data_IF_016116729131
#
_entry.id   IF_016116729131
#
_cell.length_a   1.000
_cell.length_b   1.000
_cell.length_c   1.000
_cell.angle_alpha   90.00
_cell.angle_beta   90.00
_cell.angle_gamma   90.00
#
_symmetry.space_group_name_H-M   'P 1'
#
loop_
_entity.id
_entity.type
_entity.pdbx_description
1 polymer ?
#
# COMPACT_ATOMS: atom_id res chain seq x y z
N UNK A 1 -27.36 9.04 3.98
CA UNK A 1 -26.72 8.51 5.11
C UNK A 1 -27.84 8.64 6.47
N UNK A 2 -28.79 7.62 7.06
CA UNK A 2 -29.23 8.13 8.37
C UNK A 2 -28.20 6.80 9.30
N UNK A 3 -27.83 7.14 10.54
CA UNK A 3 -27.68 6.99 11.74
C UNK A 3 -28.51 6.17 12.36
N UNK A 4 -27.89 4.72 12.85
CA UNK A 4 -28.07 3.97 13.58
C UNK A 4 -29.51 4.33 14.61
N UNK A 5 -28.55 5.52 15.44
CA UNK A 5 -29.96 6.53 16.46
C UNK A 5 -31.27 6.73 15.57
N UNK A 6 -31.04 6.99 14.61
CA UNK A 6 -32.32 6.99 13.38
C UNK A 6 -32.78 5.82 12.97
N UNK A 7 -32.61 4.98 13.40
CA UNK A 7 -33.40 3.62 12.34
C UNK A 7 -32.59 3.23 11.02
N UNK A 8 -31.30 3.92 11.00
CA UNK A 8 -30.44 3.17 9.46
C UNK A 8 -29.61 2.42 10.13
N UNK A 9 -28.48 2.51 9.24
CA UNK A 9 -27.32 1.55 9.14
C UNK A 9 -26.14 2.30 9.03
N UNK A 10 -26.29 3.30 8.98
CA UNK A 10 -24.46 4.05 9.61
C UNK A 10 -24.39 3.65 10.56
N UNK A 11 -23.42 3.64 11.03
CA UNK A 11 -22.36 3.52 13.00
C UNK A 11 -22.71 4.61 12.43
N UNK A 12 -22.07 5.29 13.75
CA UNK A 12 -22.07 6.98 13.81
C UNK A 12 -20.97 6.90 15.17
N UNK A 13 -19.81 7.23 15.62
CA UNK A 13 -19.25 7.12 16.43
C UNK A 13 -18.69 8.76 17.03
N UNK A 14 -18.64 8.98 18.19
CA UNK A 14 -18.07 10.31 18.30
C UNK A 14 -16.95 10.41 19.10
N UNK A 15 -15.62 10.97 18.66
CA UNK A 15 -14.66 10.74 19.00
C UNK A 15 -13.88 12.25 19.53
N UNK A 16 -12.77 12.02 19.91
CA UNK A 16 -12.14 13.57 20.90
C UNK A 16 -10.65 12.74 20.13
N UNK A 17 -9.75 13.19 19.20
CA UNK A 17 -8.90 12.63 18.59
C UNK A 17 -7.70 13.64 19.60
N UNK A 18 -8.00 14.83 20.12
CA UNK A 18 -6.99 15.23 20.61
C UNK A 18 -6.85 14.81 22.21
N UNK A 19 -8.30 14.47 22.88
CA UNK A 19 -8.49 13.79 24.38
C UNK A 19 -8.27 12.15 24.78
N UNK A 20 -8.20 11.59 23.04
CA UNK A 20 -8.77 10.33 23.01
C UNK A 20 -9.63 9.76 23.54
N UNK A 21 -10.35 9.99 23.16
CA UNK A 21 -12.11 9.85 23.98
C UNK A 21 -12.50 8.74 22.00
N UNK A 22 -12.78 7.67 22.79
CA UNK A 22 -13.81 6.96 21.89
C UNK A 22 -12.88 6.45 20.64
N UNK A 23 -11.54 6.86 20.84
CA UNK A 23 -10.87 6.38 19.21
C UNK A 23 -10.99 4.68 19.33
N UNK A 24 -10.92 4.00 20.11
CA UNK A 24 -10.62 2.56 20.62
C UNK A 24 -12.10 2.07 20.20
N UNK A 25 -13.50 2.51 20.61
CA UNK A 25 -14.67 2.58 20.09
C UNK A 25 -14.66 2.34 17.88
N UNK A 26 -14.23 3.49 17.84
CA UNK A 26 -14.29 3.41 16.04
C UNK A 26 -13.08 2.90 15.68
N UNK A 27 -12.25 2.43 16.07
CA UNK A 27 -11.13 1.45 15.50
C UNK A 27 -11.81 0.14 15.71
N UNK A 28 -13.04 0.01 16.65
CA UNK A 28 -13.69 -1.75 16.93
C UNK A 28 -14.71 -1.72 16.05
N UNK A 29 -15.14 -0.84 15.54
CA UNK A 29 -16.67 -0.62 14.54
C UNK A 29 -15.97 -0.92 12.87
N UNK A 30 -14.43 -0.41 13.22
CA UNK A 30 -14.14 -0.25 11.69
C UNK A 30 -13.81 -1.95 11.71
N UNK A 31 -12.83 -2.42 12.39
CA UNK A 31 -12.86 -3.83 12.83
C UNK A 31 -13.81 -4.83 12.40
N UNK A 32 -15.25 -4.50 13.23
CA UNK A 32 -16.02 -5.13 12.67
C UNK A 32 -16.86 -4.82 11.21
N UNK A 33 -16.79 -3.78 10.94
CA UNK A 33 -17.28 -3.29 9.57
C UNK A 33 -16.66 -4.27 8.63
N UNK A 34 -14.94 -4.33 8.71
CA UNK A 34 -14.36 -5.26 7.79
C UNK A 34 -14.51 -7.19 7.86
N UNK A 35 -15.03 -7.41 9.00
CA UNK A 35 -15.16 -8.66 8.86
C UNK A 35 -16.46 -8.92 8.46
N UNK A 36 -17.49 -8.16 8.89
CA UNK A 36 -19.03 -8.03 7.92
C UNK A 36 -18.55 -8.28 6.76
N UNK A 37 -18.16 -7.45 5.88
CA UNK A 37 -17.68 -7.42 4.71
C UNK A 37 -17.10 -8.31 4.00
N UNK A 38 -16.04 -9.00 4.86
CA UNK A 38 -15.00 -10.14 4.47
C UNK A 38 -14.04 -9.83 3.70
N UNK A 39 -13.43 -8.80 3.30
CA UNK A 39 -12.36 -8.39 2.80
C UNK A 39 -11.39 -9.35 2.92
N UNK A 40 -10.76 -9.79 1.56
CA UNK A 40 -10.09 -10.71 1.28
C UNK A 40 -9.42 -10.13 -0.06
N UNK A 41 -7.77 -10.85 -0.10
CA UNK A 41 -6.93 -10.56 -0.98
C UNK A 41 -5.51 -11.93 -1.04
N UNK A 42 -5.29 -12.17 -2.37
CA UNK A 42 -4.05 -13.10 -2.67
C UNK A 42 -3.14 -12.79 -2.17
N UNK A 43 -2.23 -13.39 -1.24
CA UNK A 43 -0.62 -13.25 -1.37
C UNK A 43 -0.02 -14.04 -2.32
N UNK A 44 -0.46 -15.07 -2.89
CA UNK A 44 -0.06 -16.02 -4.34
C UNK A 44 0.27 -14.93 -5.32
N UNK A 45 0.84 -15.00 -6.14
CA UNK A 45 1.60 -14.28 -7.39
C UNK A 45 2.24 -13.45 -7.75
N UNK A 46 2.39 -12.69 -8.28
CA UNK A 46 3.06 -11.38 -8.56
C UNK A 46 2.38 -9.85 -7.83
N UNK A 47 3.17 -9.27 -7.56
CA UNK A 47 2.18 -7.95 -6.80
C UNK A 47 1.70 -6.94 -7.67
N UNK A 48 0.82 -6.38 -7.36
CA UNK A 48 0.27 -4.94 -7.76
C UNK A 48 -0.58 -4.34 -6.74
N UNK A 49 -0.79 -3.21 -6.92
CA UNK A 49 -0.86 -2.34 -5.84
C UNK A 49 -0.86 -0.83 -6.36
N UNK A 50 -0.69 -0.20 -5.93
CA UNK A 50 -0.84 1.69 -6.11
C UNK A 50 0.27 2.10 -4.85
N UNK A 51 0.42 3.23 -6.00
CA UNK A 51 2.07 4.13 -5.51
C UNK A 51 0.72 5.27 -4.73
N UNK A 52 1.69 5.55 -2.71
CA UNK A 52 0.46 6.56 -2.09
C UNK A 52 1.78 7.66 -2.29
N UNK A 53 2.82 7.91 -2.42
CA UNK A 53 4.05 8.82 -2.68
C UNK A 53 5.17 8.24 -3.48
N UNK A 54 5.95 9.23 -3.96
CA UNK A 54 6.82 9.39 -4.06
C UNK A 54 8.13 10.59 -3.83
N UNK A 55 9.10 10.31 -3.77
CA UNK A 55 10.12 11.64 -3.78
C UNK A 55 11.19 11.08 -4.40
N UNK A 56 12.61 11.96 -4.67
CA UNK A 56 13.77 11.53 -4.89
C UNK A 56 14.50 12.08 -3.21
N UNK A 57 15.22 11.04 -2.65
CA UNK A 57 16.00 10.80 -1.41
C UNK A 57 16.99 11.09 -2.04
N UNK A 58 18.51 12.02 -1.58
CA UNK A 58 19.53 12.59 -2.02
C UNK A 58 20.44 11.24 -1.65
N UNK A 59 20.37 10.34 -1.00
CA UNK A 59 21.21 9.09 -0.39
C UNK A 59 20.81 8.46 -1.19
N UNK A 60 19.43 7.68 -1.71
CA UNK A 60 18.96 6.82 -1.86
C UNK A 60 18.10 6.75 -2.96
N UNK A 61 18.10 7.70 -4.20
CA UNK A 61 17.80 8.12 -5.10
C UNK A 61 16.16 7.89 -5.21
N UNK A 62 15.45 7.30 -6.42
CA UNK A 62 14.11 7.37 -6.24
C UNK A 62 13.30 6.15 -5.23
N UNK A 63 12.89 7.43 -4.34
CA UNK A 63 12.14 5.89 -3.61
C UNK A 63 10.44 6.23 -3.40
N UNK A 64 9.91 5.35 -3.50
CA UNK A 64 8.44 5.26 -3.78
C UNK A 64 7.42 4.90 -2.64
N UNK A 65 7.14 5.10 -2.10
CA UNK A 65 6.01 4.43 -1.33
C UNK A 65 4.55 3.73 -1.43
N UNK A 66 4.52 2.35 -1.55
CA UNK A 66 3.71 1.76 -2.49
C UNK A 66 2.85 0.95 -1.28
N UNK A 67 1.35 0.41 -1.60
CA UNK A 67 0.17 -0.14 -0.95
C UNK A 67 0.11 -1.33 -1.66
N UNK A 68 0.49 -2.55 -1.28
CA UNK A 68 0.57 -3.81 -2.05
C UNK A 68 -0.98 -4.12 -1.64
N UNK A 69 -1.75 -4.36 -3.06
CA UNK A 69 -3.43 -5.07 -2.83
C UNK A 69 -2.98 -6.73 -3.51
N UNK A 70 -2.55 -7.05 -3.77
CA UNK A 70 -2.89 -8.09 -4.51
C UNK A 70 -0.99 -9.06 -4.80
N UNK A 71 -0.64 -10.35 -4.18
CA UNK A 71 0.46 -10.69 -4.27
C UNK A 71 1.26 -10.56 -2.95
N UNK A 72 2.57 -10.85 -3.43
CA UNK A 72 3.73 -10.33 -2.34
C UNK A 72 4.84 -9.87 -3.27
N UNK A 73 5.21 -8.40 -3.10
CA UNK A 73 6.13 -7.60 -3.13
C UNK A 73 7.18 -8.17 -3.10
N UNK A 74 8.72 -8.71 -3.51
CA UNK A 74 10.11 -9.48 -3.07
C UNK A 74 11.00 -8.66 -3.70
N UNK A 75 12.64 -8.29 -2.43
CA UNK A 75 13.61 -8.11 -2.90
C UNK A 75 13.83 -8.42 -4.14
N UNK A 76 14.48 -8.04 -5.80
CA UNK A 76 14.47 -8.38 -6.54
C UNK A 76 13.59 -8.55 -7.98
N UNK A 77 12.22 -7.92 -7.47
CA UNK A 77 11.46 -7.99 -8.26
C UNK A 77 11.33 -7.01 -9.18
N UNK A 78 11.00 -7.48 -10.72
CA UNK A 78 11.15 -6.09 -11.39
C UNK A 78 10.07 -5.54 -11.43
N UNK A 79 9.29 -4.42 -11.06
CA UNK A 79 8.84 -3.37 -10.92
C UNK A 79 8.39 -2.21 -11.96
N UNK A 80 6.91 -2.23 -12.46
CA UNK A 80 6.76 -0.73 -13.35
C UNK A 80 5.51 0.15 -12.40
N UNK A 81 5.67 1.10 -12.48
CA UNK A 81 5.00 2.06 -11.75
C UNK A 81 4.89 3.37 -12.16
N UNK A 82 3.91 3.12 -13.48
CA UNK A 82 3.37 4.41 -14.43
C UNK A 82 4.83 4.39 -15.51
N UNK A 83 4.78 5.26 -15.62
CA UNK A 83 6.60 5.74 -16.68
C UNK A 83 7.57 5.44 -16.09
N UNK A 84 7.46 4.80 -14.72
CA UNK A 84 8.69 4.32 -13.96
C UNK A 84 9.10 3.02 -13.84
N UNK A 85 10.24 2.41 -13.61
CA UNK A 85 10.44 1.08 -13.90
C UNK A 85 11.70 0.71 -12.91
N UNK A 86 12.08 -0.25 -12.58
CA UNK A 86 13.10 -0.85 -12.27
C UNK A 86 12.91 -2.38 -11.42
N UNK A 87 14.04 -2.61 -10.73
CA UNK A 87 14.29 -3.92 -10.00
C UNK A 87 14.52 -3.68 -8.56
N UNK A 88 13.34 -4.35 -7.47
CA UNK A 88 13.12 -3.73 -5.75
C UNK A 88 15.15 -4.08 -5.58
N UNK A 89 15.21 -3.07 -5.16
CA UNK A 89 16.75 -3.24 -4.78
C UNK A 89 16.80 -3.19 -3.08
N UNK A 90 15.65 -3.11 -2.42
CA UNK A 90 15.62 -3.13 -0.84
C UNK A 90 13.83 -2.43 -0.65
N UNK A 91 13.54 -3.06 0.30
CA UNK A 91 11.82 -2.53 1.00
C UNK A 91 12.33 -2.52 2.52
N UNK A 92 11.53 -0.99 2.69
CA UNK A 92 11.64 -0.67 3.79
C UNK A 92 10.32 -0.69 4.12
N UNK A 93 9.87 -1.45 5.85
CA UNK A 93 8.43 -1.03 6.16
C UNK A 93 8.28 0.28 6.65
N UNK A 94 6.75 0.09 6.64
CA UNK A 94 6.13 1.55 7.79
C UNK A 94 7.27 1.73 9.26
N UNK A 95 7.83 0.79 9.75
CA UNK A 95 8.46 1.08 11.55
C UNK A 95 10.00 1.31 10.96
N UNK A 96 10.51 1.73 9.59
CA UNK A 96 11.63 1.81 9.57
C UNK A 96 12.35 0.71 9.04
N UNK A 97 12.11 -0.17 8.99
CA UNK A 97 13.08 -1.70 9.05
C UNK A 97 12.98 -2.08 7.95
N UNK A 98 14.16 -2.95 7.15
CA UNK A 98 14.47 -3.25 5.88
C UNK A 98 13.63 -4.60 5.95
N UNK A 99 12.82 -5.01 4.86
CA UNK A 99 12.15 -6.22 4.74
C UNK A 99 12.63 -6.80 3.25
N UNK A 100 12.28 -8.03 3.87
CA UNK A 100 12.57 -8.99 2.25
C UNK A 100 11.39 -9.34 1.49
N UNK A 101 10.14 -9.19 2.18
CA UNK A 101 9.24 -9.43 0.99
C UNK A 101 7.84 -8.34 2.02
N UNK A 102 6.64 -8.04 1.10
CA UNK A 102 5.55 -7.27 1.24
C UNK A 102 4.66 -8.13 0.87
N UNK A 103 3.28 -8.80 1.71
CA UNK A 103 2.11 -9.09 1.77
C UNK A 103 0.90 -8.10 1.13
N UNK A 104 -0.33 -8.89 0.87
CA UNK A 104 -1.39 -7.67 0.32
C UNK A 104 -1.57 -6.42 1.94
N UNK A 105 -2.22 -5.23 1.94
CA UNK A 105 -2.53 -4.29 2.57
C UNK A 105 -1.13 -3.98 3.71
N UNK A 106 0.36 -4.06 3.25
CA UNK A 106 1.25 -3.83 3.57
C UNK A 106 1.91 -2.55 3.00
N UNK A 107 2.27 -0.94 3.86
CA UNK A 107 2.43 -0.13 2.84
C UNK A 107 3.92 -0.39 2.80
N UNK A 108 4.86 -0.32 2.26
CA UNK A 108 6.49 -0.36 2.07
C UNK A 108 7.26 0.53 1.48
N UNK A 109 8.60 0.72 1.57
CA UNK A 109 9.10 2.14 0.96
C UNK A 109 10.03 0.83 -0.42
N UNK A 110 10.11 1.09 -1.55
CA UNK A 110 10.41 0.60 -2.29
C UNK A 110 11.63 1.48 -3.49
N UNK A 111 13.09 1.18 -2.91
CA UNK A 111 13.90 1.52 -3.58
C UNK A 111 14.29 0.72 -4.83
N UNK A 112 14.81 1.26 -5.66
CA UNK A 112 15.62 0.54 -7.11
C UNK A 112 14.38 1.12 -8.17
N UNK A 113 13.99 2.15 -8.01
CA UNK A 113 12.90 2.58 -9.72
C UNK A 113 14.02 3.63 -9.99
N UNK A 114 13.52 3.38 -11.05
CA UNK A 114 14.72 4.29 -12.39
C UNK A 114 14.25 5.66 -12.24
N UNK A 115 12.80 6.36 -11.68
CA UNK A 115 12.42 8.03 -11.50
C UNK A 115 11.63 7.71 -10.41
N UNK A 116 10.98 9.09 -10.14
CA UNK A 116 10.11 8.91 -9.31
C UNK A 116 8.70 8.62 -9.77
N UNK A 117 7.48 8.16 -9.35
CA UNK A 117 6.97 7.63 -9.67
C UNK A 117 5.57 8.53 -9.04
N UNK A 118 4.41 8.40 -10.25
CA UNK A 118 3.32 10.01 -9.62
C UNK A 118 2.43 9.07 -8.49
N UNK A 119 2.17 9.68 -7.62
CA UNK A 119 1.13 9.40 -6.06
C UNK A 119 -0.16 8.73 -7.46
N UNK A 120 -0.65 7.92 -6.55
CA UNK A 120 -1.75 7.08 -7.33
C UNK A 120 -1.88 6.62 -8.64
N UNK A 121 -0.76 5.81 -9.12
CA UNK A 121 0.02 5.32 -10.18
C UNK A 121 -0.31 3.66 -9.71
N UNK A 122 -1.02 3.11 -10.42
CA UNK A 122 -0.79 1.64 -9.90
C UNK A 122 0.61 1.30 -10.28
N UNK A 123 1.37 -0.25 -9.40
CA UNK A 123 2.69 -1.10 -9.69
C UNK A 123 1.91 -2.18 -10.21
N UNK A 124 2.75 -2.83 -10.47
CA UNK A 124 2.82 -3.83 -10.90
C UNK A 124 4.44 -4.97 -11.02
N UNK A 125 4.31 -5.97 -10.39
CA UNK A 125 5.75 -6.82 -10.84
C UNK A 125 5.90 -7.23 -12.19
N UNK A 126 6.50 -7.25 -13.17
CA UNK A 126 6.54 -7.74 -14.37
C UNK A 126 7.16 -9.14 -14.36
N UNK A 127 6.56 -10.12 -15.33
CA UNK A 127 7.38 -11.85 -15.80
C UNK A 127 9.10 -11.30 -15.47
N UNK A 128 9.53 -10.34 -16.03
CA UNK A 128 10.88 -10.35 -16.15
C UNK A 128 11.28 -8.95 -16.70
N UNK A 129 12.67 -8.17 -16.35
CA UNK A 129 12.97 -7.31 -16.65
C UNK A 129 12.78 -6.37 -18.38
N UNK A 130 12.98 -7.46 -19.41
CA UNK A 130 12.39 -6.79 -20.85
C UNK A 130 10.79 -6.24 -20.78
N UNK A 131 10.26 -7.12 -19.87
CA UNK A 131 8.67 -6.22 -19.67
C UNK A 131 8.46 -5.47 -19.24
N UNK A 132 9.14 -4.92 -18.20
CA UNK A 132 9.57 -3.50 -17.18
C UNK A 132 10.09 -2.50 -18.46
N UNK A 133 10.60 -2.88 -19.25
CA UNK A 133 11.27 -2.13 -20.29
C UNK A 133 10.26 -1.65 -21.09
N UNK A 134 9.49 -2.42 -21.79
CA UNK A 134 8.33 -2.63 -22.92
C UNK A 134 7.47 -1.65 -22.47
N UNK A 135 6.70 -1.57 -21.11
CA UNK A 135 6.07 -0.57 -20.19
C UNK A 135 6.42 0.67 -20.34
N UNK A 136 7.82 1.07 -20.95
CA UNK A 136 8.33 2.57 -20.40
C UNK A 136 7.32 3.18 -21.80
#
# INVERSE_FOLDING_TARGET
MVPEAWGGDTIVVEISALENIGVDDLLENLNLIAEVEDLKSSAKGRASGVVLESHLDTGRGPVATVLVQQGTLSVGDPIVAGPSWGRVRALVSDTGEQVHDAGPSCPVQVLGMSDVAIAGDEFIVAPDERLSLIHI
#
